data_IF_886098570154
#
_entry.id   IF_886098570154
#
_cell.length_a   1.000
_cell.length_b   1.000
_cell.length_c   1.000
_cell.angle_alpha   90.00
_cell.angle_beta   90.00
_cell.angle_gamma   90.00
#
_symmetry.space_group_name_H-M   'P 1'
#
loop_
_entity.id
_entity.type
_entity.pdbx_description
1 polymer ?
#
# COMPACT_ATOMS: atom_id res chain seq x y z
N UNK A 1 -14.77 5.38 1.54
CA UNK A 1 -13.97 6.02 0.45
C UNK A 1 -14.65 6.28 -1.05
N UNK A 2 -15.29 6.88 -0.93
CA UNK A 2 -16.08 7.23 -2.45
C UNK A 2 -16.55 6.22 -3.25
N UNK A 3 -17.13 5.87 -3.85
CA UNK A 3 -17.44 4.74 -5.10
C UNK A 3 -16.33 4.68 -6.19
N UNK A 4 -16.11 5.98 -6.45
CA UNK A 4 -15.56 6.57 -7.61
C UNK A 4 -13.76 6.32 -7.56
N UNK A 5 -13.83 6.76 -6.11
CA UNK A 5 -12.35 6.63 -5.72
C UNK A 5 -11.73 5.20 -5.30
N UNK A 6 -12.45 4.34 -5.18
CA UNK A 6 -12.61 2.86 -4.89
C UNK A 6 -12.06 2.16 -6.26
N UNK A 7 -12.88 2.72 -7.21
CA UNK A 7 -12.53 2.08 -8.57
C UNK A 7 -11.19 2.75 -9.35
N UNK A 8 -10.96 3.72 -9.15
CA UNK A 8 -9.54 3.95 -9.55
C UNK A 8 -8.09 3.31 -8.94
N UNK A 9 -8.31 2.99 -7.30
CA UNK A 9 -7.75 2.69 -6.41
C UNK A 9 -7.44 1.13 -6.79
N UNK A 10 -8.30 0.58 -7.51
CA UNK A 10 -8.59 -0.88 -7.92
C UNK A 10 -7.94 -1.54 -9.18
N UNK A 11 -8.14 -0.01 -10.10
CA UNK A 11 -7.89 -0.45 -11.66
C UNK A 11 -5.54 -0.40 -10.87
N UNK A 12 -5.35 0.93 -10.07
CA UNK A 12 -4.31 1.10 -10.05
C UNK A 12 -3.63 0.10 -9.62
N UNK A 13 -3.85 -1.06 -8.39
CA UNK A 13 -3.79 -2.06 -7.90
C UNK A 13 -3.53 -3.27 -8.35
N UNK A 14 -4.60 -3.70 -9.83
CA UNK A 14 -4.41 -4.66 -10.68
C UNK A 14 -3.18 -3.95 -11.55
N UNK A 15 -3.07 -2.67 -12.20
CA UNK A 15 -1.72 -2.41 -12.86
C UNK A 15 -0.63 -2.36 -12.41
N UNK A 16 -0.63 -2.29 -10.57
CA UNK A 16 0.71 -2.43 -10.40
C UNK A 16 1.29 -4.49 -10.14
N UNK A 17 -0.01 -4.73 -10.29
CA UNK A 17 0.34 -6.34 -10.12
C UNK A 17 0.60 -6.40 -11.54
N UNK A 18 0.34 -6.54 -12.75
CA UNK A 18 0.62 -6.89 -13.96
C UNK A 18 2.06 -6.44 -14.34
N UNK A 19 2.40 -5.26 -13.69
CA UNK A 19 3.47 -4.65 -13.99
C UNK A 19 3.39 -4.83 -15.49
N UNK A 20 4.82 -5.14 -16.64
CA UNK A 20 4.92 -5.09 -17.76
C UNK A 20 4.20 -6.07 -18.49
N UNK A 21 3.02 -6.75 -18.12
CA UNK A 21 2.23 -8.00 -18.88
C UNK A 21 0.96 -7.16 -19.37
N UNK A 22 0.93 -7.62 -20.38
CA UNK A 22 -0.63 -7.13 -21.01
C UNK A 22 -1.16 -8.56 -20.82
N UNK A 23 -2.68 -8.09 -20.90
CA UNK A 23 -3.93 -8.33 -21.23
C UNK A 23 -4.75 -8.31 -22.10
N UNK A 24 -5.38 -9.34 -23.30
CA UNK A 24 -5.99 -8.34 -24.10
C UNK A 24 -7.37 -8.15 -23.95
N UNK A 25 -8.00 -8.43 -22.98
CA UNK A 25 -9.13 -7.64 -22.36
C UNK A 25 -9.45 -7.07 -21.20
N UNK A 26 -8.29 -6.41 -21.42
CA UNK A 26 -8.33 -4.96 -19.93
C UNK A 26 -7.53 -3.76 -21.25
N UNK A 27 -8.13 -2.83 -20.97
CA UNK A 27 -8.19 -1.55 -21.97
C UNK A 27 -8.35 -0.23 -21.25
N UNK A 28 -9.92 0.26 -20.41
CA UNK A 28 -9.82 1.19 -19.80
C UNK A 28 -9.13 0.88 -18.29
N UNK A 29 -9.29 -0.55 -17.91
CA UNK A 29 -8.54 -0.64 -16.39
C UNK A 29 -6.94 -0.34 -16.72
N UNK A 30 -6.66 -0.69 -17.06
CA UNK A 30 -4.74 -0.73 -17.68
C UNK A 30 -4.29 1.01 -17.91
N UNK A 31 -5.05 1.38 -18.53
CA UNK A 31 -5.51 3.17 -18.91
C UNK A 31 -5.64 4.04 -17.73
N UNK A 32 -6.65 3.67 -17.00
CA UNK A 32 -7.26 4.58 -15.53
C UNK A 32 -5.97 4.29 -14.47
N UNK A 33 -5.40 2.64 -14.38
CA UNK A 33 -4.29 2.61 -13.57
C UNK A 33 -2.90 3.13 -13.77
N UNK A 34 -2.89 3.50 -14.89
CA UNK A 34 -1.48 3.79 -15.39
C UNK A 34 -1.68 5.57 -15.15
N UNK A 35 -2.84 6.11 -15.40
CA UNK A 35 -2.80 7.28 -15.54
C UNK A 35 -2.42 7.51 -13.40
N UNK A 36 -3.15 7.35 -13.12
CA UNK A 36 -2.94 7.41 -11.26
C UNK A 36 -1.50 6.73 -11.19
N UNK A 37 -0.57 6.16 -12.08
CA UNK A 37 0.39 5.59 -11.38
C UNK A 37 1.40 6.97 -12.06
N UNK A 38 1.39 7.27 -13.14
CA UNK A 38 1.80 8.70 -13.53
C UNK A 38 1.64 9.73 -12.93
N UNK A 39 0.39 9.75 -12.63
CA UNK A 39 -0.15 11.36 -11.65
C UNK A 39 0.76 11.20 -10.36
N UNK A 40 0.77 10.54 -9.85
CA UNK A 40 1.25 10.17 -8.05
C UNK A 40 2.77 10.65 -8.25
N UNK A 41 3.40 10.47 -9.59
CA UNK A 41 4.71 10.72 -9.17
C UNK A 41 5.48 12.10 -9.67
N UNK A 42 4.28 11.96 -10.73
CA UNK A 42 4.64 13.52 -11.15
C UNK A 42 4.40 14.32 -10.46
N UNK A 43 3.57 14.75 -9.90
CA UNK A 43 3.02 15.49 -8.52
C UNK A 43 3.31 16.31 -7.88
N UNK A 44 3.89 17.68 -8.41
CA UNK A 44 4.43 19.00 -7.92
C UNK A 44 5.81 18.55 -7.94
N UNK A 45 6.18 18.42 -9.33
CA UNK A 45 7.18 18.75 -10.13
C UNK A 45 7.33 19.64 -10.55
N UNK A 46 8.10 20.48 -11.20
CA UNK A 46 8.22 21.80 -12.03
C UNK A 46 7.73 21.20 -13.91
N UNK A 47 8.19 22.30 -14.71
CA UNK A 47 7.68 21.67 -16.02
C UNK A 47 8.98 20.64 -16.42
N UNK A 48 8.25 19.63 -17.13
CA UNK A 48 9.05 18.54 -17.40
C UNK A 48 9.27 18.46 -18.74
N UNK A 49 10.58 17.33 -18.97
CA UNK A 49 10.69 17.74 -20.83
C UNK A 49 9.63 16.04 -20.84
N UNK A 50 8.81 16.30 -22.44
CA UNK A 50 8.85 15.06 -22.26
C UNK A 50 9.35 13.91 -22.67
N UNK A 51 10.08 14.30 -23.47
CA UNK A 51 11.52 12.86 -23.74
C UNK A 51 11.94 12.56 -22.52
N UNK A 52 12.26 13.31 -21.42
CA UNK A 52 12.59 12.48 -20.46
C UNK A 52 11.15 11.97 -18.90
N UNK A 53 10.35 12.50 -19.33
CA UNK A 53 8.86 11.90 -18.34
C UNK A 53 8.57 10.65 -19.38
N UNK A 54 8.82 10.56 -20.85
CA UNK A 54 8.66 9.22 -21.38
C UNK A 54 9.42 8.02 -21.14
N UNK A 55 11.06 8.51 -21.09
CA UNK A 55 11.90 7.44 -20.32
C UNK A 55 12.14 7.20 -19.32
N UNK A 56 11.78 7.93 -18.42
CA UNK A 56 11.69 7.94 -16.70
C UNK A 56 10.23 6.90 -16.01
N UNK A 57 9.29 7.29 -17.43
CA UNK A 57 7.79 6.73 -17.41
C UNK A 57 7.99 4.73 -17.57
N UNK A 58 9.02 4.73 -19.11
CA UNK A 58 9.40 3.88 -19.11
C UNK A 58 10.06 2.42 -18.16
N UNK A 59 11.16 3.41 -17.63
CA UNK A 59 12.16 2.47 -16.88
C UNK A 59 11.93 2.11 -15.35
N UNK A 60 11.21 3.58 -14.76
CA UNK A 60 10.58 3.45 -13.48
C UNK A 60 8.94 2.71 -12.93
N UNK A 61 8.38 3.11 -13.63
CA UNK A 61 7.06 2.96 -14.31
C UNK A 61 6.01 1.81 -14.71
N UNK A 62 7.33 1.62 -15.89
CA UNK A 62 6.54 0.05 -16.91
C UNK A 62 5.76 0.43 -17.65
N UNK A 63 5.29 2.16 -17.90
CA UNK A 63 4.59 2.53 -19.21
C UNK A 63 5.68 2.41 -20.43
N UNK A 64 4.79 1.31 -21.20
CA UNK A 64 5.52 1.45 -22.24
C UNK A 64 5.21 2.63 -23.38
N UNK A 65 5.87 3.32 -23.72
CA UNK A 65 6.33 4.39 -24.84
C UNK A 65 5.43 5.08 -25.79
N UNK A 66 4.45 3.78 -26.22
CA UNK A 66 3.49 4.48 -27.09
C UNK A 66 2.47 4.57 -26.46
N UNK A 67 2.07 4.15 -25.17
CA UNK A 67 0.94 4.33 -24.12
C UNK A 67 1.53 5.43 -23.53
N UNK A 68 2.14 6.29 -22.71
CA UNK A 68 2.63 7.66 -22.52
C UNK A 68 2.29 8.66 -22.75
N UNK A 69 2.41 8.45 -24.18
CA UNK A 69 1.22 9.95 -24.83
C UNK A 69 -0.22 10.07 -24.73
N UNK A 70 -0.65 9.07 -25.07
CA UNK A 70 -2.32 8.46 -24.77
C UNK A 70 -2.15 9.30 -22.86
N UNK A 71 -1.49 8.38 -22.15
CA UNK A 71 -2.22 8.96 -20.77
C UNK A 71 -1.62 10.41 -20.53
N UNK A 72 -0.49 11.00 -21.08
CA UNK A 72 -0.53 12.44 -20.80
C UNK A 72 -1.80 13.27 -21.38
N UNK A 73 -2.06 12.85 -22.30
CA UNK A 73 -3.49 13.27 -22.91
C UNK A 73 -4.78 13.25 -22.20
N UNK A 74 -4.70 12.10 -21.26
CA UNK A 74 -6.23 11.74 -20.60
C UNK A 74 -5.86 12.81 -19.23
N UNK A 75 -4.68 12.69 -18.92
CA UNK A 75 -4.21 13.26 -17.53
C UNK A 75 -4.71 14.84 -17.70
N UNK A 76 -4.55 15.13 -19.36
CA UNK A 76 -4.64 16.80 -19.32
C UNK A 76 -5.96 17.35 -19.41
N UNK A 77 -6.49 15.90 -19.96
CA UNK A 77 -8.41 16.23 -20.41
C UNK A 77 -9.10 16.20 -18.89
N UNK A 78 -8.61 15.97 -17.64
CA UNK A 78 -8.92 15.50 -16.02
C UNK A 78 -8.26 17.07 -15.76
N UNK A 79 -7.36 17.77 -16.55
CA UNK A 79 -6.30 18.99 -15.90
C UNK A 79 -5.72 18.81 -14.58
N UNK A 80 -5.16 17.65 -14.84
CA UNK A 80 -4.06 16.72 -13.87
C UNK A 80 -1.87 17.45 -14.53
N UNK A 81 -2.39 17.72 -15.72
CA UNK A 81 -1.43 18.27 -16.77
C UNK A 81 -1.70 19.25 -17.45
N UNK A 82 -0.73 20.44 -17.50
CA UNK A 82 -1.09 21.20 -18.96
C UNK A 82 0.19 20.86 -19.93
N UNK A 83 -0.01 20.71 -21.19
CA UNK A 83 0.47 19.92 -22.40
C UNK A 83 0.86 21.46 -23.15
N UNK A 84 2.25 21.09 -23.07
CA UNK A 84 3.31 22.51 -24.22
C UNK A 84 3.59 22.06 -25.33
N UNK A 85 3.04 21.87 -26.54
CA UNK A 85 2.96 21.17 -27.61
C UNK A 85 3.51 21.93 -28.59
N UNK A 86 4.03 21.83 -30.04
CA UNK A 86 4.14 22.00 -30.75
C UNK A 86 3.65 21.61 -32.03
N UNK A 87 2.55 22.09 -32.72
CA UNK A 87 1.96 21.16 -33.48
C UNK A 87 1.19 20.27 -32.22
N UNK A 88 1.80 18.84 -33.37
CA UNK A 88 0.94 17.46 -32.64
C UNK A 88 1.71 16.39 -31.32
N UNK A 89 3.29 17.83 -31.50
CA UNK A 89 3.92 17.11 -30.49
C UNK A 89 4.36 17.30 -29.17
N UNK A 90 4.32 16.95 -28.22
CA UNK A 90 4.32 17.46 -26.94
C UNK A 90 6.10 17.63 -26.57
N UNK A 91 6.21 18.62 -26.29
CA UNK A 91 7.37 19.00 -25.73
C UNK A 91 7.58 18.97 -24.51
N UNK A 92 6.52 19.78 -23.50
CA UNK A 92 6.92 19.47 -22.47
C UNK A 92 5.33 19.42 -21.44
N UNK A 93 5.81 18.79 -20.22
CA UNK A 93 4.09 18.63 -19.63
C UNK A 93 4.38 19.59 -18.02
N UNK A 94 3.78 20.47 -17.62
CA UNK A 94 3.43 20.85 -16.14
C UNK A 94 2.16 19.90 -15.43
N UNK A 95 3.06 19.94 -14.31
CA UNK A 95 1.45 19.14 -13.70
C UNK A 95 1.16 19.54 -12.54
N UNK A 96 -0.18 19.73 -12.75
CA UNK A 96 -1.29 20.18 -11.54
C UNK A 96 -2.27 19.24 -10.71
N UNK A 97 -1.45 18.36 -10.96
CA UNK A 97 -1.86 16.85 -9.83
C UNK A 97 -2.75 17.33 -8.64
N UNK A 98 -3.86 17.25 -7.96
CA UNK A 98 -4.28 17.54 -6.95
C UNK A 98 -3.51 16.50 -5.47
N UNK A 99 -4.27 16.92 -4.69
CA UNK A 99 -4.28 15.95 -2.81
C UNK A 99 -4.77 14.80 -3.62
N UNK A 100 -4.48 13.65 -2.90
CA UNK A 100 -4.76 12.11 -3.32
C UNK A 100 -6.10 11.82 -3.03
N UNK A 101 -6.72 12.72 -1.97
CA UNK A 101 -8.53 12.20 -1.97
C UNK A 101 -8.84 12.29 -3.29
N UNK A 102 -8.18 14.09 -3.85
CA UNK A 102 -8.95 14.32 -5.31
C UNK A 102 -8.23 13.67 -6.82
N UNK A 103 -7.43 12.90 -6.61
CA UNK A 103 -6.56 12.39 -7.18
C UNK A 103 -7.44 10.84 -7.89
N UNK A 104 -7.83 10.55 -7.15
CA UNK A 104 -8.69 9.09 -6.96
C UNK A 104 -9.98 9.34 -7.45
N UNK A 105 -10.71 10.60 -7.50
CA UNK A 105 -11.71 10.95 -7.32
C UNK A 105 -12.23 11.41 -8.74
N UNK A 106 -11.33 12.14 -9.66
CA UNK A 106 -11.13 12.50 -10.73
C UNK A 106 -11.15 11.71 -11.82
N UNK A 107 -9.99 10.82 -11.27
CA UNK A 107 -9.41 9.55 -12.30
C UNK A 107 -10.55 8.56 -12.39
N UNK A 108 -11.29 8.80 -11.41
CA UNK A 108 -12.58 7.47 -11.08
C UNK A 108 -13.77 7.82 -11.83
N UNK A 109 -13.67 9.22 -11.75
CA UNK A 109 -15.01 10.16 -12.48
C UNK A 109 -14.59 9.71 -14.48
N UNK A 110 -13.09 9.66 -15.18
CA UNK A 110 -12.83 9.03 -16.06
C UNK A 110 -13.21 7.53 -16.07
N UNK A 111 -12.62 7.13 -15.27
CA UNK A 111 -13.07 5.75 -15.87
C UNK A 111 -14.24 5.34 -15.67
N UNK A 112 -15.50 5.92 -14.67
CA UNK A 112 -17.08 5.73 -15.19
C UNK A 112 -17.62 6.78 -16.61
N UNK A 113 -16.82 7.32 -16.86
CA UNK A 113 -17.21 8.29 -18.35
C UNK A 113 -16.79 6.98 -19.29
N UNK A 114 -15.37 6.75 -19.02
CA UNK A 114 -14.63 6.21 -20.67
C UNK A 114 -15.58 4.25 -20.49
N UNK A 115 -16.16 3.54 -19.33
CA UNK A 115 -16.63 2.66 -18.72
C UNK A 115 -15.84 1.62 -18.85
N UNK A 116 -15.89 0.16 -18.32
CA UNK A 116 -15.55 -0.53 -17.89
C UNK A 116 -15.90 -1.64 -18.68
N UNK A 117 -15.05 -2.77 -19.62
CA UNK A 117 -16.22 -3.97 -20.24
C UNK A 117 -16.35 -5.27 -19.08
N UNK A 118 -17.15 -5.78 -19.31
CA UNK A 118 -17.62 -7.22 -18.17
C UNK A 118 -16.49 -7.94 -17.30
N UNK A 119 -15.01 -7.98 -18.38
CA UNK A 119 -13.84 -8.72 -17.78
C UNK A 119 -13.18 -7.66 -16.50
N UNK A 120 -13.18 -6.69 -17.18
CA UNK A 120 -12.50 -5.45 -16.29
C UNK A 120 -13.19 -5.17 -14.85
N UNK A 121 -14.86 -5.57 -15.20
CA UNK A 121 -15.42 -5.05 -13.86
C UNK A 121 -15.70 -6.37 -13.04
N UNK A 122 -15.97 -7.42 -14.00
CA UNK A 122 -14.86 -8.73 -12.60
C UNK A 122 -13.83 -8.68 -11.96
N UNK A 123 -13.07 -8.09 -12.38
CA UNK A 123 -11.57 -8.42 -12.06
C UNK A 123 -11.52 -7.50 -10.72
N UNK A 124 -12.09 -5.89 -11.48
CA UNK A 124 -12.19 -5.06 -9.76
C UNK A 124 -12.90 -5.76 -8.59
N UNK A 125 -14.33 -6.29 -9.37
CA UNK A 125 -15.03 -6.73 -7.98
C UNK A 125 -14.34 -7.87 -7.45
N UNK A 126 -13.65 -8.50 -8.27
CA UNK A 126 -13.07 -9.72 -7.03
C UNK A 126 -11.94 -9.65 -6.47
N UNK A 127 -11.13 -8.03 -6.92
CA UNK A 127 -9.85 -7.89 -6.17
C UNK A 127 -10.33 -6.74 -5.16
N UNK A 128 -11.58 -6.14 -5.24
CA UNK A 128 -12.10 -5.84 -3.68
C UNK A 128 -12.18 -6.56 -3.09
N UNK A 129 -13.29 -7.62 -3.26
CA UNK A 129 -13.50 -8.26 -2.01
C UNK A 129 -12.06 -9.15 -1.48
N UNK A 130 -10.79 -9.16 -2.32
CA UNK A 130 -9.64 -9.80 -1.93
C UNK A 130 -8.94 -9.11 -1.16
N UNK A 131 -9.32 -7.52 -1.13
CA UNK A 131 -8.57 -6.50 -0.28
C UNK A 131 -9.05 -6.35 1.16
N UNK A 132 -10.54 -6.67 1.03
CA UNK A 132 -11.09 -6.34 2.23
C UNK A 132 -10.82 -8.23 3.60
N UNK A 133 -10.48 -8.90 2.74
CA UNK A 133 -10.02 -10.68 3.54
C UNK A 133 -10.02 -11.47 2.07
N UNK A 134 -8.88 -12.69 2.43
CA UNK A 134 -9.03 -14.03 2.05
C UNK A 134 -10.36 -14.47 2.29
N UNK A 135 -9.96 -14.85 1.06
CA UNK A 135 -11.93 -15.70 0.63
C UNK A 135 -11.77 -17.11 -0.61
N UNK A 136 -12.69 -17.84 -0.20
CA UNK A 136 -12.59 -18.82 -0.74
C UNK A 136 -12.92 -18.88 -2.40
N UNK A 137 -12.06 -19.75 -3.35
CA UNK A 137 -12.43 -19.25 -4.80
C UNK A 137 -14.35 -19.43 -4.94
N UNK A 138 -14.62 -20.69 -4.53
CA UNK A 138 -16.27 -20.71 -4.47
C UNK A 138 -17.03 -19.53 -3.81
N UNK A 139 -16.47 -18.61 -3.28
CA UNK A 139 -17.15 -17.53 -2.96
C UNK A 139 -17.59 -16.53 -4.23
N UNK A 140 -16.24 -16.48 -5.01
CA UNK A 140 -16.03 -15.70 -6.22
C UNK A 140 -17.10 -16.17 -7.39
N UNK A 141 -17.32 -17.80 -7.78
CA UNK A 141 -18.59 -18.08 -8.40
C UNK A 141 -19.84 -18.04 -8.03
N UNK A 142 -20.33 -17.34 -6.87
CA UNK A 142 -21.55 -16.80 -6.19
C UNK A 142 -21.66 -15.50 -6.76
N UNK A 143 -20.91 -14.61 -7.21
CA UNK A 143 -21.03 -13.62 -8.12
C UNK A 143 -22.03 -13.25 -8.90
N UNK A 144 -22.43 -14.83 -10.08
CA UNK A 144 -23.60 -14.80 -10.85
C UNK A 144 -22.90 -14.15 -12.46
N UNK A 145 -21.82 -14.01 -12.08
CA UNK A 145 -21.12 -13.95 -13.73
C UNK A 145 -20.82 -15.19 -14.48
N UNK A 146 -21.04 -15.54 -15.55
CA UNK A 146 -20.41 -16.89 -16.12
C UNK A 146 -19.57 -17.53 -15.82
N UNK A 147 -19.30 -18.74 -15.57
CA UNK A 147 -18.45 -19.83 -14.90
C UNK A 147 -17.12 -19.37 -15.90
N UNK A 148 -17.07 -19.52 -17.58
CA UNK A 148 -16.15 -19.56 -18.08
C UNK A 148 -14.96 -17.87 -17.73
N UNK A 149 -15.80 -17.13 -17.77
CA UNK A 149 -15.20 -15.17 -17.18
C UNK A 149 -14.63 -15.64 -15.78
N UNK A 150 -15.60 -16.21 -15.25
CA UNK A 150 -14.57 -16.50 -13.73
C UNK A 150 -13.45 -17.08 -13.89
N UNK A 151 -13.05 -18.05 -14.61
CA UNK A 151 -12.20 -19.00 -14.89
C UNK A 151 -10.76 -18.30 -15.15
N UNK A 152 -11.31 -17.56 -16.17
CA UNK A 152 -10.39 -16.71 -17.33
C UNK A 152 -9.97 -15.45 -16.17
N UNK A 153 -10.55 -14.75 -15.48
CA UNK A 153 -10.40 -13.63 -14.59
C UNK A 153 -9.63 -14.00 -13.11
N UNK A 154 -9.73 -15.76 -12.97
CA UNK A 154 -8.85 -15.61 -11.40
C UNK A 154 -7.58 -16.06 -12.12
N UNK A 155 -7.53 -17.08 -14.02
CA UNK A 155 -5.84 -17.27 -13.89
C UNK A 155 -5.62 -16.02 -14.51
N UNK A 156 -5.96 -15.28 -14.95
CA UNK A 156 -5.28 -14.06 -15.34
C UNK A 156 -4.74 -12.89 -13.96
N UNK A 157 -5.29 -13.29 -12.66
CA UNK A 157 -5.17 -12.39 -11.61
C UNK A 157 -4.32 -13.19 -11.20
N UNK A 158 -3.91 -14.21 -11.31
CA UNK A 158 -2.63 -15.00 -10.61
C UNK A 158 -1.13 -15.11 -11.46
N UNK A 159 -1.66 -15.05 -12.85
CA UNK A 159 -0.41 -14.77 -13.79
C UNK A 159 -0.22 -13.12 -14.05
N UNK A 160 -1.01 -12.56 -13.57
CA UNK A 160 -0.93 -11.14 -13.36
C UNK A 160 -0.50 -10.38 -11.97
N UNK A 161 -0.14 -11.58 -11.15
CA UNK A 161 0.23 -11.31 -9.54
C UNK A 161 -0.27 -10.24 -9.21
N UNK A 162 -1.95 -10.35 -9.02
CA UNK A 162 -2.75 -9.35 -8.06
C UNK A 162 -4.06 -10.30 -7.30
N UNK A 163 -3.89 -11.61 -7.46
CA UNK A 163 -4.16 -12.89 -7.16
C UNK A 163 -3.34 -14.05 -6.57
N UNK A 164 -3.45 -14.20 -5.57
CA UNK A 164 -2.74 -15.33 -4.89
C UNK A 164 -3.61 -16.44 -4.27
N UNK A 165 -3.23 -17.80 -5.15
CA UNK A 165 -4.03 -18.76 -4.60
C UNK A 165 -3.73 -20.05 -3.91
N UNK A 166 -3.74 -20.49 -2.53
CA UNK A 166 -3.26 -21.40 -1.43
C UNK A 166 -4.55 -22.39 -1.29
N UNK A 167 -3.74 -23.21 -1.02
CA UNK A 167 -4.85 -24.64 -0.84
C UNK A 167 -4.69 -24.78 0.37
N UNK A 168 -5.70 -24.59 1.47
CA UNK A 168 -5.51 -25.18 2.99
C UNK A 168 -6.85 -25.85 3.59
N UNK A 169 -6.52 -26.62 3.85
CA UNK A 169 -7.38 -27.44 4.68
C UNK A 169 -8.68 -28.31 3.39
N UNK A 170 -8.27 -28.61 2.15
CA UNK A 170 -8.96 -28.84 1.10
C UNK A 170 -9.51 -27.72 0.34
N UNK A 171 -9.65 -26.34 1.23
CA UNK A 171 -10.00 -25.35 0.28
C UNK A 171 -9.11 -24.49 -0.38
N UNK A 172 -9.87 -23.88 -1.51
CA UNK A 172 -8.67 -23.03 -2.65
C UNK A 172 -9.03 -21.34 -1.76
N UNK A 173 -8.08 -21.11 -1.30
CA UNK A 173 -7.90 -19.73 -0.51
C UNK A 173 -7.15 -18.54 -1.80
N UNK A 174 -8.48 -17.72 -2.06
CA UNK A 174 -7.69 -16.66 -3.00
C UNK A 174 -7.71 -15.51 -2.16
N UNK A 175 -6.02 -14.70 -2.14
CA UNK A 175 -5.69 -13.53 -1.54
C UNK A 175 -4.80 -12.44 -2.39
N UNK A 176 -5.42 -11.29 -1.61
CA UNK A 176 -4.71 -10.18 -2.50
C UNK A 176 -3.28 -9.89 -1.71
N UNK A 177 -2.31 -9.98 -3.17
CA UNK A 177 -0.74 -9.89 -2.47
C UNK A 177 -0.59 -8.44 -1.98
N UNK A 178 -1.30 -7.63 -2.58
CA UNK A 178 -1.21 -6.17 -2.48
C UNK A 178 -1.09 -5.50 -0.58
N UNK A 179 -2.00 -6.80 -0.34
CA UNK A 179 -2.88 -6.53 1.57
C UNK A 179 -1.90 -8.07 2.09
N UNK A 180 -1.86 -8.87 2.06
CA UNK A 180 -1.72 -9.74 2.58
C UNK A 180 -0.57 -10.91 1.91
N UNK A 181 0.42 -10.71 1.63
CA UNK A 181 1.46 -11.24 1.01
C UNK A 181 2.29 -11.82 1.76
N UNK A 182 2.62 -11.02 2.48
CA UNK A 182 4.19 -11.39 3.79
C UNK A 182 3.68 -12.47 4.74
N UNK A 183 2.18 -12.92 4.88
CA UNK A 183 1.41 -13.92 5.82
C UNK A 183 0.73 -15.03 4.99
N UNK A 184 0.56 -14.97 3.41
CA UNK A 184 -0.39 -15.70 2.86
C UNK A 184 -0.64 -16.91 3.31
N UNK A 185 0.36 -17.60 3.71
CA UNK A 185 -0.07 -19.07 4.41
C UNK A 185 -0.65 -19.29 5.61
N UNK A 186 -0.82 -18.49 7.04
CA UNK A 186 -1.44 -18.48 8.27
C UNK A 186 -2.49 -17.58 7.46
N UNK A 187 -3.11 -16.47 6.93
CA UNK A 187 -4.20 -16.32 6.63
C UNK A 187 -5.17 -17.36 5.52
N UNK A 188 -4.49 -18.08 4.49
CA UNK A 188 -5.25 -18.89 3.78
C UNK A 188 -5.57 -19.75 5.33
N UNK A 189 -5.10 -20.10 6.06
CA UNK A 189 -5.05 -21.34 7.25
C UNK A 189 -6.06 -20.91 8.50
N UNK A 190 -6.37 -19.36 8.78
CA UNK A 190 -6.98 -18.93 9.30
C UNK A 190 -8.73 -18.92 8.68
N UNK A 191 -8.66 -18.37 7.21
CA UNK A 191 -9.91 -18.33 6.09
C UNK A 191 -10.63 -20.12 6.68
N UNK A 192 -9.48 -21.03 6.58
CA UNK A 192 -10.32 -22.23 6.05
C UNK A 192 -10.68 -22.69 7.34
N UNK A 193 -10.13 -22.48 8.31
CA UNK A 193 -11.01 -22.63 10.10
C UNK A 193 -11.54 -21.84 10.17
N UNK A 194 -11.77 -20.68 10.17
CA UNK A 194 -12.81 -19.32 10.61
C UNK A 194 -13.30 -18.72 10.31
N UNK A 195 -13.71 -19.07 8.55
CA UNK A 195 -14.64 -18.67 7.74
C UNK A 195 -13.85 -17.03 7.86
N UNK A 196 -14.12 -16.74 6.10
CA UNK A 196 -13.80 -15.27 5.80
C UNK A 196 -14.41 -14.16 6.19
N UNK A 197 -15.66 -14.09 6.46
CA UNK A 197 -16.73 -13.04 7.07
C UNK A 197 -16.01 -13.07 8.41
N UNK A 198 -15.96 -13.75 9.36
CA UNK A 198 -15.60 -13.62 10.32
C UNK A 198 -13.88 -12.98 10.18
N UNK A 199 -13.08 -13.74 9.63
CA UNK A 199 -11.77 -12.72 9.60
C UNK A 199 -11.56 -11.37 8.79
N UNK A 200 -12.74 -11.01 7.92
CA UNK A 200 -12.90 -9.53 7.95
C UNK A 200 -13.59 -8.63 8.82
N UNK A 201 -14.52 -9.06 9.36
CA UNK A 201 -14.95 -8.23 10.51
C UNK A 201 -14.07 -7.98 11.04
N UNK A 202 -13.16 -8.90 11.87
CA UNK A 202 -11.87 -9.14 12.95
C UNK A 202 -11.17 -7.54 12.19
N UNK A 203 -10.65 -7.66 11.03
CA UNK A 203 -9.29 -6.85 10.50
C UNK A 203 -10.40 -5.31 10.24
N UNK A 204 -11.68 -5.29 9.93
CA UNK A 204 -12.77 -4.15 9.65
C UNK A 204 -12.55 -3.55 11.26
N UNK A 205 -12.63 -4.44 12.39
CA UNK A 205 -12.81 -4.26 13.72
C UNK A 205 -10.98 -3.11 14.03
N UNK A 206 -10.48 -3.47 13.69
CA UNK A 206 -8.79 -3.74 13.95
C UNK A 206 -8.80 -2.27 13.51
N UNK A 207 -9.06 -2.05 11.86
CA UNK A 207 -8.90 -1.23 10.83
C UNK A 207 -9.55 0.00 11.46
N UNK A 208 -10.20 -0.04 12.22
CA UNK A 208 -11.11 1.30 13.00
C UNK A 208 -10.51 1.77 13.95
N UNK A 209 -10.08 0.84 14.50
CA UNK A 209 -9.02 0.86 16.37
C UNK A 209 -7.75 0.75 16.40
N UNK A 210 -6.38 1.45 14.85
CA UNK A 210 -5.75 0.96 14.78
C UNK A 210 -4.58 1.20 16.41
N UNK A 211 -3.69 0.20 16.14
CA UNK A 211 -3.29 0.12 17.63
C UNK A 211 -3.96 0.10 19.17
N UNK A 212 -4.71 -0.20 19.52
CA UNK A 212 -5.66 -0.69 20.27
C UNK A 212 -4.48 -2.02 21.25
N UNK A 213 -4.20 -1.67 22.71
CA UNK A 213 -3.49 -3.41 23.20
C UNK A 213 -3.99 -4.05 23.14
N UNK A 214 -3.79 -5.19 23.03
CA UNK A 214 -4.03 -6.66 23.39
C UNK A 214 -5.02 -7.26 23.85
N UNK A 215 -4.47 -6.69 25.40
CA UNK A 215 -4.44 -7.15 26.48
C UNK A 215 -6.56 -6.66 26.78
N UNK A 216 -6.52 -5.42 26.46
CA UNK A 216 -7.44 -4.38 26.65
C UNK A 216 -8.35 -5.47 26.01
N UNK A 217 -8.82 -5.90 24.65
CA UNK A 217 -9.17 -6.22 23.85
C UNK A 217 -9.58 -7.61 24.28
N UNK A 218 -8.69 -8.62 25.00
CA UNK A 218 -8.90 -9.65 26.04
C UNK A 218 -9.78 -9.71 27.34
N UNK A 219 -9.56 -8.62 27.94
CA UNK A 219 -10.47 -8.42 28.96
C UNK A 219 -11.51 -7.81 28.52
N UNK A 220 -12.22 -6.47 27.90
CA UNK A 220 -13.24 -6.16 27.84
C UNK A 220 -14.44 -7.07 26.62
N UNK A 221 -13.51 -7.89 25.81
CA UNK A 221 -14.33 -8.65 24.68
C UNK A 221 -14.82 -7.58 23.67
N UNK A 222 -14.54 -6.48 23.92
CA UNK A 222 -14.45 -5.08 22.54
C UNK A 222 -13.97 -4.67 21.68
N UNK A 223 -14.44 -4.21 20.72
CA UNK A 223 -13.38 -3.30 19.75
C UNK A 223 -14.69 -2.34 19.47
N UNK A 224 -14.34 -0.88 20.08
CA UNK A 224 -14.95 0.03 19.46
C UNK A 224 -16.54 -0.06 19.60
N UNK A 225 -17.10 -0.50 20.90
CA UNK A 225 -18.65 -0.76 21.14
C UNK A 225 -19.39 -1.86 20.54
N UNK A 226 -18.30 -2.71 20.00
CA UNK A 226 -18.92 -4.00 19.02
C UNK A 226 -17.97 -5.17 19.89
N UNK A 227 -19.35 -6.24 20.85
CA UNK A 227 -18.52 -7.18 21.06
C UNK A 227 -17.87 -8.66 20.61
N UNK A 228 -17.03 -9.19 20.91
CA UNK A 228 -16.51 -10.53 20.50
C UNK A 228 -16.76 -11.53 21.06
N UNK A 229 -17.22 -12.36 20.49
CA UNK A 229 -17.36 -14.05 20.84
C UNK A 229 -15.88 -14.31 21.39
N UNK A 230 -15.75 -15.58 22.30
CA UNK A 230 -14.40 -16.37 22.52
C UNK A 230 -13.91 -16.88 21.30
N UNK A 231 -14.25 -17.08 20.18
CA UNK A 231 -13.83 -17.82 19.23
C UNK A 231 -13.61 -16.45 18.10
N UNK A 232 -13.75 -15.57 18.09
CA UNK A 232 -13.07 -14.15 17.85
C UNK A 232 -12.08 -13.86 18.30
N UNK A 233 -11.89 -13.58 19.35
CA UNK A 233 -11.01 -13.51 20.38
C UNK A 233 -9.55 -14.28 20.35
N UNK A 234 -10.25 -15.81 20.19
CA UNK A 234 -9.10 -16.53 20.09
C UNK A 234 -8.48 -16.95 18.49
N UNK A 235 -9.33 -16.22 17.28
CA UNK A 235 -8.75 -15.28 15.86
C UNK A 235 -8.24 -14.05 16.21
N UNK A 236 -8.05 -13.44 16.83
CA UNK A 236 -7.28 -12.10 17.38
C UNK A 236 -6.38 -12.07 17.92
N UNK A 237 -6.01 -13.28 18.76
CA UNK A 237 -5.22 -13.93 19.35
C UNK A 237 -3.91 -14.16 18.61
N UNK A 238 -4.48 -15.37 17.54
CA UNK A 238 -3.69 -16.60 16.70
C UNK A 238 -2.94 -15.20 15.27
N UNK A 239 -3.92 -14.09 15.23
CA UNK A 239 -3.40 -12.92 14.30
C UNK A 239 -1.93 -12.65 14.95
N UNK A 240 -2.40 -12.40 15.87
CA UNK A 240 -0.88 -11.39 17.04
C UNK A 240 -0.20 -12.64 16.97
N UNK A 241 -0.16 -13.44 17.56
CA UNK A 241 0.91 -14.71 17.98
C UNK A 241 1.65 -14.93 16.88
N UNK A 242 0.85 -15.29 15.67
CA UNK A 242 2.04 -15.73 14.49
C UNK A 242 2.53 -14.69 13.70
N UNK A 243 2.67 -13.90 14.24
CA UNK A 243 3.47 -12.67 13.83
C UNK A 243 2.53 -12.19 12.21
N UNK A 244 1.58 -12.33 12.02
CA UNK A 244 0.41 -11.84 11.13
C UNK A 244 0.75 -10.90 10.57
N UNK A 245 0.35 -9.77 11.79
CA UNK A 245 0.10 -8.79 12.63
C UNK A 245 1.49 -8.92 13.53
N UNK A 246 2.64 -8.33 13.34
CA UNK A 246 3.82 -8.00 14.31
C UNK A 246 3.69 -6.52 14.98
N UNK A 247 2.90 -6.78 16.47
CA UNK A 247 2.75 -5.62 16.95
C UNK A 247 3.80 -5.31 17.58
N UNK A 248 3.97 -3.59 17.47
CA UNK A 248 4.82 -2.76 18.18
C UNK A 248 4.63 -3.53 19.81
N UNK A 249 5.63 -3.38 20.40
CA UNK A 249 5.59 -3.40 22.06
C UNK A 249 6.21 -2.48 22.77
N UNK A 250 5.11 -2.14 24.10
CA UNK A 250 6.24 -0.69 24.95
C UNK A 250 5.56 -1.90 26.44
N UNK A 251 6.98 -1.82 26.86
CA UNK A 251 7.36 -2.45 28.52
C UNK A 251 7.32 -1.04 29.43
N UNK A 252 6.01 -0.82 30.53
CA UNK A 252 6.29 0.13 31.20
C UNK A 252 6.16 -0.73 32.62
N UNK A 253 6.55 0.79 33.38
CA UNK A 253 6.83 -0.51 35.28
C UNK A 253 5.44 0.14 35.52
N UNK A 254 4.39 0.61 35.05
CA UNK A 254 3.18 0.34 35.38
C UNK A 254 1.76 -0.38 35.03
N UNK A 255 2.22 -0.70 33.80
CA UNK A 255 1.24 -1.37 32.85
C UNK A 255 1.93 -2.61 32.15
N UNK A 256 3.37 -3.10 32.88
CA UNK A 256 3.88 -4.28 31.89
C UNK A 256 4.16 -4.29 30.49
N UNK A 257 4.35 -4.94 30.18
CA UNK A 257 4.60 -5.54 28.61
C UNK A 257 3.11 -5.54 27.71
N UNK A 258 2.81 -4.46 26.51
CA UNK A 258 1.68 -4.21 26.02
C UNK A 258 2.22 -4.21 24.39
N UNK A 259 1.08 -5.42 23.74
CA UNK A 259 1.22 -5.22 22.40
C UNK A 259 0.13 -4.84 21.57
N UNK A 260 0.43 -3.96 20.38
CA UNK A 260 -0.66 -3.10 19.71
C UNK A 260 -0.68 -3.61 18.27
N UNK A 261 -2.00 -3.85 18.43
CA UNK A 261 -2.63 -4.17 16.95
C UNK A 261 -3.11 -3.49 15.90
N UNK A 262 -2.46 -3.71 15.01
CA UNK A 262 -2.78 -3.11 13.30
C UNK A 262 -3.01 -4.23 12.59
N UNK A 263 -3.98 -3.23 11.50
CA UNK A 263 -4.00 -4.30 10.43
C UNK A 263 -2.40 -4.80 9.49
N UNK A 264 -2.83 -5.68 9.27
CA UNK A 264 -1.34 -6.46 8.01
C UNK A 264 -0.88 -4.60 7.26
N UNK A 265 0.61 -4.72 7.05
CA UNK A 265 1.60 -3.95 6.34
C UNK A 265 0.61 -4.46 4.53
N UNK A 266 0.71 -3.49 3.66
CA UNK A 266 0.25 -3.49 2.27
C UNK A 266 1.82 -4.25 1.61
N UNK A 267 1.41 -5.29 1.06
CA UNK A 267 2.60 -6.20 0.74
C UNK A 267 3.53 -5.16 -0.02
N UNK A 268 4.66 -6.16 -0.58
CA UNK A 268 6.18 -5.87 -0.96
C UNK A 268 5.43 -4.76 -2.53
N UNK A 269 4.48 -5.22 -3.17
CA UNK A 269 4.00 -4.06 -4.16
C UNK A 269 3.82 -2.98 -4.08
N UNK A 270 3.52 -2.31 -3.12
CA UNK A 270 3.02 -1.10 -2.95
C UNK A 270 4.70 -0.10 -1.48
N UNK A 271 4.90 -0.81 -1.15
CA UNK A 271 6.13 -0.50 -0.20
C UNK A 271 7.57 -0.87 -0.66
N UNK A 272 7.92 0.75 -1.18
CA UNK A 272 9.68 0.03 -1.20
C UNK A 272 10.28 -0.18 0.47
N UNK A 273 11.68 -0.82 0.31
CA UNK A 273 12.29 -0.98 2.18
C UNK A 273 12.52 0.35 2.94
N UNK A 274 12.44 1.16 2.16
CA UNK A 274 12.45 2.56 2.72
C UNK A 274 11.45 2.90 3.16
N UNK A 275 9.91 2.66 2.83
CA UNK A 275 8.85 2.96 2.89
C UNK A 275 8.07 1.88 3.91
N UNK A 276 8.97 0.70 4.04
CA UNK A 276 8.62 -0.38 5.33
C UNK A 276 8.59 0.30 6.37
N UNK A 277 10.18 0.97 6.32
CA UNK A 277 10.90 1.48 7.32
C UNK A 277 10.13 2.64 8.26
N UNK A 278 10.08 3.87 7.33
CA UNK A 278 8.66 4.62 7.73
C UNK A 278 7.37 4.55 8.02
N UNK A 279 6.95 3.31 7.58
CA UNK A 279 5.45 2.59 8.26
C UNK A 279 5.83 2.03 9.59
N UNK A 280 6.64 1.34 9.95
CA UNK A 280 7.32 0.99 11.13
C UNK A 280 7.26 2.11 12.27
N UNK A 281 7.74 3.10 11.92
CA UNK A 281 8.17 4.30 12.93
C UNK A 281 6.81 4.62 12.85
N UNK A 282 6.11 4.72 11.94
CA UNK A 282 4.57 5.15 12.23
C UNK A 282 3.45 4.61 13.28
N UNK A 283 3.83 3.64 13.09
CA UNK A 283 3.05 2.21 14.25
C UNK A 283 3.53 2.74 15.01
N UNK A 284 4.44 2.59 15.70
CA UNK A 284 5.67 2.96 17.14
C UNK A 284 4.78 4.40 17.45
N UNK A 285 4.81 5.03 16.34
CA UNK A 285 4.47 6.62 17.10
C UNK A 285 2.86 6.50 17.48
N UNK A 286 2.05 5.34 16.54
CA UNK A 286 0.96 5.21 17.39
C UNK A 286 0.51 4.44 18.50
N UNK A 287 1.42 3.40 18.45
CA UNK A 287 1.64 2.86 19.75
C UNK A 287 1.66 3.54 20.99
N UNK A 288 2.61 4.44 21.15
CA UNK A 288 3.36 4.96 22.17
C UNK A 288 1.93 6.45 22.21
N UNK A 289 1.30 6.66 21.34
CA UNK A 289 0.27 7.80 21.67
C UNK A 289 -0.66 6.76 22.56
N UNK A 290 -1.41 5.81 21.88
CA UNK A 290 -2.58 4.79 22.57
C UNK A 290 -1.69 4.31 24.09
N UNK A 291 -0.55 3.92 24.18
CA UNK A 291 -0.42 3.47 25.37
C UNK A 291 -0.54 4.23 26.53
N UNK A 292 -0.64 6.06 26.18
CA UNK A 292 -1.08 7.08 27.25
C UNK A 292 -2.47 6.96 27.36
N UNK A 293 -3.00 6.46 26.23
CA UNK A 293 -4.55 6.42 25.59
C UNK A 293 -5.39 5.68 27.12
N UNK A 294 -4.74 4.38 26.80
CA UNK A 294 -5.58 2.67 27.32
C UNK A 294 -4.91 2.43 28.68
N UNK A 295 -4.03 3.01 28.56
CA UNK A 295 -2.44 2.26 29.68
C UNK A 295 -2.07 3.91 31.02
N UNK A 296 -2.87 4.82 30.99
CA UNK A 296 -1.94 5.78 31.44
C UNK A 296 -1.64 5.74 33.36
N UNK A 297 -0.61 5.87 33.79
CA UNK A 297 -0.84 6.09 35.66
C UNK A 297 -1.22 6.95 35.73
N UNK A 298 -0.99 8.25 35.30
CA UNK A 298 -1.20 9.59 36.07
C UNK A 298 -1.86 10.63 34.81
N UNK A 299 -1.06 10.37 33.56
CA UNK A 299 -1.32 11.30 32.37
C UNK A 299 -1.98 10.77 31.05
N UNK A 300 -3.02 10.50 31.53
CA UNK A 300 -3.82 10.24 30.35
C UNK A 300 -4.25 11.00 28.81
N UNK A 301 -4.11 10.33 27.94
CA UNK A 301 -4.05 11.08 26.32
C UNK A 301 -5.72 11.09 25.96
N UNK A 302 -6.11 11.79 25.95
CA UNK A 302 -7.92 11.90 25.58
C UNK A 302 -7.99 12.00 23.63
N UNK A 303 -7.09 12.62 23.67
CA UNK A 303 -6.77 12.76 22.09
C UNK A 303 -5.67 11.83 21.10
N UNK A 304 -5.05 11.06 21.36
CA UNK A 304 -4.17 10.93 20.27
C UNK A 304 -3.79 11.33 19.13
N UNK A 305 -4.88 11.82 18.47
CA UNK A 305 -4.74 12.46 17.28
C UNK A 305 -3.96 14.08 17.56
N UNK A 306 -4.98 14.65 18.48
CA UNK A 306 -4.29 16.29 19.16
C UNK A 306 -2.57 15.93 19.24
N UNK A 307 -1.84 14.84 19.83
CA UNK A 307 -0.78 14.52 20.63
C UNK A 307 0.18 14.50 19.16
N UNK A 308 -0.55 13.34 18.25
CA UNK A 308 0.43 13.70 16.76
C UNK A 308 0.24 14.73 15.85
N UNK A 309 -0.32 15.40 16.27
CA UNK A 309 -0.66 17.20 15.62
C UNK A 309 -0.03 18.15 15.87
N UNK A 310 -0.16 17.86 17.08
CA UNK A 310 1.07 18.53 17.98
C UNK A 310 2.70 18.35 17.43
N UNK A 311 2.97 16.95 17.72
CA UNK A 311 4.27 16.26 17.17
C UNK A 311 4.59 17.03 16.28
N UNK A 312 3.55 16.90 15.01
CA UNK A 312 3.43 17.67 13.66
C UNK A 312 3.70 18.72 13.15
N UNK A 313 3.36 19.68 14.18
CA UNK A 313 3.52 20.90 13.79
C UNK A 313 4.86 21.78 14.67
N UNK A 314 4.90 21.13 15.98
CA UNK A 314 5.80 21.77 17.06
C UNK A 314 6.99 21.28 17.26
N UNK A 315 6.94 19.81 16.53
CA UNK A 315 8.15 19.07 16.47
C UNK A 315 8.94 18.41 17.72
N UNK A 316 8.01 18.46 18.69
CA UNK A 316 7.55 18.24 20.16
C UNK A 316 6.30 17.93 21.02
N UNK A 317 6.38 17.24 21.81
CA UNK A 317 5.41 16.98 22.93
C UNK A 317 5.65 17.30 24.19
N UNK A 318 4.07 17.67 25.34
CA UNK A 318 4.26 18.12 26.17
C UNK A 318 5.20 17.35 27.16
N UNK A 319 5.99 17.46 28.22
CA UNK A 319 7.15 16.89 29.19
C UNK A 319 5.95 15.98 30.16
N UNK A 320 6.05 14.82 30.51
CA UNK A 320 5.76 14.31 31.82
C UNK A 320 6.62 13.25 32.20
N UNK A 321 6.31 12.30 33.47
CA UNK A 321 6.93 11.22 33.96
C UNK A 321 6.97 10.23 33.45
N UNK A 322 6.20 9.70 32.24
CA UNK A 322 5.86 8.77 31.72
C UNK A 322 6.17 8.87 30.29
N UNK A 323 6.62 9.46 29.77
CA UNK A 323 6.89 9.93 28.50
C UNK A 323 8.61 9.28 28.27
N UNK A 324 9.17 9.12 29.01
CA UNK A 324 10.47 7.68 29.06
C UNK A 324 10.25 7.21 28.70
N UNK A 325 9.30 6.20 29.33
CA UNK A 325 9.00 4.87 28.89
C UNK A 325 7.99 4.23 28.17
N UNK A 326 6.97 5.90 27.49
CA UNK A 326 6.29 6.00 26.69
C UNK A 326 6.88 6.19 25.23
N UNK A 327 7.81 6.94 24.88
CA UNK A 327 8.34 7.02 23.74
C UNK A 327 10.31 6.32 23.74
N UNK A 328 10.41 5.79 24.65
CA UNK A 328 11.42 5.10 24.64
C UNK A 328 12.04 4.20 22.94
N UNK A 329 10.73 4.00 22.51
CA UNK A 329 11.16 2.97 21.18
C UNK A 329 11.11 3.87 20.31
N UNK A 330 10.85 4.91 20.20
CA UNK A 330 11.02 5.83 19.18
C UNK A 330 12.36 6.29 18.88
N UNK A 331 13.14 6.72 20.06
CA UNK A 331 14.33 6.85 20.25
C UNK A 331 15.25 5.71 20.01
N UNK A 332 14.80 4.32 20.00
CA UNK A 332 15.91 3.23 19.04
C UNK A 332 15.80 3.69 17.64
N UNK A 333 14.58 3.41 17.36
CA UNK A 333 14.07 3.99 15.83
C UNK A 333 14.51 5.05 15.26
N UNK A 334 15.45 6.04 16.10
CA UNK A 334 15.65 7.19 15.47
C UNK A 334 14.82 8.48 14.68
N UNK A 335 13.16 7.89 15.57
CA UNK A 335 12.11 9.06 15.11
C UNK A 335 12.70 10.45 16.09
N UNK A 336 12.87 10.29 17.10
CA UNK A 336 13.32 11.55 18.12
C UNK A 336 13.62 11.22 19.07
N UNK A 337 14.56 12.10 20.11
CA UNK A 337 14.86 12.13 21.22
C UNK A 337 13.91 12.17 22.81
N UNK A 338 14.65 12.05 23.48
CA UNK A 338 14.00 12.14 24.92
C UNK A 338 14.78 13.35 25.57
N UNK A 339 14.36 14.33 25.67
CA UNK A 339 15.30 15.59 26.75
C UNK A 339 14.56 15.75 27.92
N UNK A 340 15.43 15.71 29.25
CA UNK A 340 15.33 15.69 30.38
C UNK A 340 15.06 17.47 30.78
N UNK A 341 14.08 17.43 31.39
CA UNK A 341 13.52 19.13 31.83
C UNK A 341 13.92 19.07 32.60
N UNK A 342 14.43 20.59 33.10
CA UNK A 342 14.83 20.98 34.77
C UNK A 342 13.92 20.25 35.95
N UNK A 343 12.84 19.99 35.79
CA UNK A 343 12.24 19.20 36.90
C UNK A 343 12.21 17.54 36.78
N UNK A 344 12.98 16.98 36.15
CA UNK A 344 13.22 15.79 36.33
C UNK A 344 12.34 15.20 35.35
N UNK A 345 11.25 15.68 33.97
CA UNK A 345 10.49 14.98 33.48
C UNK A 345 11.06 15.04 32.11
N UNK A 346 10.49 13.85 31.28
CA UNK A 346 10.88 13.89 29.89
C UNK A 346 10.38 14.56 28.98
N UNK A 347 10.77 14.98 27.85
CA UNK A 347 9.98 15.60 26.50
C UNK A 347 10.21 14.76 25.38
N UNK A 348 9.66 14.00 24.40
CA UNK A 348 9.97 13.71 23.53
C UNK A 348 10.17 15.01 22.52
N UNK A 349 11.30 15.19 21.31
CA UNK A 349 11.29 15.80 20.31
C UNK A 349 11.66 14.79 19.02
N UNK A 350 11.21 15.29 17.97
CA UNK A 350 10.88 14.72 16.60
C UNK A 350 12.33 15.22 16.25
N UNK A 351 13.48 13.89 15.83
CA UNK A 351 14.32 14.74 14.72
C UNK A 351 14.06 14.98 13.27
N UNK A 352 14.00 15.83 12.57
CA UNK A 352 14.20 16.38 11.64
C UNK A 352 14.39 16.06 10.50
N UNK A 353 13.49 14.82 9.94
CA UNK A 353 14.38 13.98 9.03
C UNK A 353 13.09 13.85 8.08
N UNK A 354 13.20 14.05 6.64
CA UNK A 354 12.03 13.40 5.48
C UNK A 354 11.02 12.24 5.89
N UNK A 355 11.73 11.60 6.43
CA UNK A 355 11.33 10.49 6.70
C UNK A 355 10.39 9.98 8.20
N UNK A 356 11.04 10.78 9.35
CA UNK A 356 10.25 10.67 10.01
C UNK A 356 8.92 12.08 10.15
N UNK A 357 9.16 13.18 9.36
CA UNK A 357 8.20 14.02 9.11
C UNK A 357 7.09 12.83 8.40
N UNK A 358 7.34 12.29 7.27
CA UNK A 358 6.37 11.30 6.69
C UNK A 358 5.83 10.00 7.64
N UNK A 359 6.64 9.76 8.79
CA UNK A 359 6.21 8.39 9.57
C UNK A 359 5.39 9.54 10.43
N UNK A 360 5.20 10.66 11.09
CA UNK A 360 4.24 11.41 11.89
C UNK A 360 3.01 11.47 10.81
N UNK A 361 3.27 11.85 9.31
CA UNK A 361 1.90 12.04 8.80
C UNK A 361 1.03 10.99 8.54
N UNK A 362 1.89 10.17 8.24
CA UNK A 362 1.29 8.19 8.00
C UNK A 362 1.03 8.09 9.67
N UNK A 363 1.22 8.20 10.46
CA UNK A 363 0.54 8.35 12.17
C UNK A 363 -0.80 8.44 12.50
N UNK A 364 -0.86 9.73 11.73
CA UNK A 364 -2.19 10.61 11.92
C UNK A 364 -3.00 9.95 10.80
N UNK A 365 -3.07 9.60 9.81
CA UNK A 365 -3.94 8.93 8.19
C UNK A 365 -4.28 7.44 9.40
N UNK A 366 -2.88 6.87 10.27
CA UNK A 366 -3.46 5.31 10.52
C UNK A 366 -4.29 5.49 11.59
N UNK A 367 -4.46 6.79 12.36
CA UNK A 367 -5.71 6.92 13.55
C UNK A 367 -7.10 7.43 13.16
N UNK A 368 -6.87 8.31 11.81
CA UNK A 368 -7.81 9.17 10.73
C UNK A 368 -8.70 7.98 10.29
N UNK A 369 -7.99 7.49 9.40
CA UNK A 369 -8.55 6.84 8.25
C UNK A 369 -8.23 5.24 8.25
N UNK A 370 -7.40 4.46 9.39
CA UNK A 370 -7.52 3.52 9.03
C UNK A 370 -6.52 2.59 8.28
N UNK A 371 -5.94 3.56 7.30
CA UNK A 371 -4.85 2.87 6.29
C UNK A 371 -4.15 4.24 6.25
N UNK A 372 -2.61 3.69 5.39
CA UNK A 372 -1.82 4.92 4.97
C UNK A 372 -2.12 5.44 3.52
N UNK A 373 -1.86 6.80 3.43
CA UNK A 373 -2.03 7.64 2.05
C UNK A 373 -0.33 7.50 1.87
N UNK A 374 -0.53 7.63 0.22
CA UNK A 374 1.18 7.84 -0.74
C UNK A 374 2.11 6.88 -0.17
N UNK A 375 2.09 5.47 0.03
CA UNK A 375 2.75 4.58 0.21
C UNK A 375 3.44 4.16 -1.14
N UNK A 376 2.60 4.53 -2.23
CA UNK A 376 2.68 3.90 -3.54
C UNK A 376 4.15 4.89 -4.42
N UNK A 377 3.89 5.92 -3.89
CA UNK A 377 4.94 6.80 -4.73
C UNK A 377 6.34 6.56 -4.59
N UNK A 378 7.26 6.34 -5.76
CA UNK A 378 8.52 5.84 -5.97
C UNK A 378 9.60 7.61 -6.19
N UNK A 379 10.37 7.68 -5.08
CA UNK A 379 11.03 9.31 -4.47
C UNK A 379 12.55 8.72 -5.60
N UNK A 380 12.75 7.26 -5.52
CA UNK A 380 13.69 7.68 -6.72
C UNK A 380 13.32 8.03 -8.86
N UNK A 381 11.97 7.47 -8.46
CA UNK A 381 11.27 8.10 -9.38
C UNK A 381 11.37 9.21 -10.12
N UNK A 382 10.53 10.07 -9.16
CA UNK A 382 10.40 11.55 -8.62
C UNK A 382 11.81 11.62 -9.15
N UNK A 383 12.76 11.72 -8.07
CA UNK A 383 13.90 12.29 -8.41
C UNK A 383 14.55 12.12 -10.04
N UNK A 384 14.44 10.65 -10.66
CA UNK A 384 14.70 10.39 -12.25
C UNK A 384 13.99 11.68 -13.01
N UNK A 385 12.53 11.70 -12.57
CA UNK A 385 12.19 12.95 -13.35
C UNK A 385 12.46 14.34 -13.11
N UNK A 386 13.18 14.74 -11.95
CA UNK A 386 13.19 15.89 -11.72
C UNK A 386 14.35 16.61 -12.21
N UNK A 387 15.92 15.47 -12.00
CA UNK A 387 17.19 15.41 -12.52
C UNK A 387 17.29 15.11 -13.86
N UNK A 388 16.46 15.39 -14.69
CA UNK A 388 16.85 15.65 -16.18
C UNK A 388 17.41 14.19 -17.02
N UNK A 389 17.40 14.08 -18.21
CA UNK A 389 17.63 12.88 -19.42
C UNK A 389 18.61 12.10 -18.86
N UNK A 390 20.11 13.09 -18.58
CA UNK A 390 21.26 12.75 -18.43
C UNK A 390 21.16 11.54 -17.17
N UNK A 391 20.49 11.91 -16.05
CA UNK A 391 20.57 11.19 -14.40
C UNK A 391 19.59 10.14 -15.00
N UNK A 392 18.54 10.54 -16.08
CA UNK A 392 17.69 8.89 -15.95
C UNK A 392 18.88 7.84 -16.74
N UNK A 393 19.22 8.27 -18.03
CA UNK A 393 20.13 7.80 -18.72
C UNK A 393 21.72 6.83 -17.81
N UNK A 394 21.95 7.46 -16.99
CA UNK A 394 23.04 7.37 -15.87
C UNK A 394 22.44 5.91 -15.11
N UNK A 395 21.39 6.43 -14.46
CA UNK A 395 20.42 4.92 -13.52
C UNK A 395 19.97 4.29 -14.14
N UNK A 396 19.89 4.48 -15.63
CA UNK A 396 19.63 3.11 -16.69
C UNK A 396 20.56 2.01 -16.92
N UNK A 397 21.58 3.05 -17.26
CA UNK A 397 22.91 2.09 -17.14
C UNK A 397 23.29 1.50 -15.87
N UNK A 398 23.04 1.80 -14.86
CA UNK A 398 23.41 1.50 -13.59
C UNK A 398 22.40 0.06 -13.35
N UNK A 399 21.27 0.30 -14.08
CA UNK A 399 20.58 -0.69 -13.35
C UNK A 399 20.44 -2.10 -14.58
N UNK A 400 20.70 -1.93 -15.75
CA UNK A 400 21.42 -2.52 -16.93
C UNK A 400 22.19 -3.32 -16.72
N UNK A 401 23.12 -2.80 -15.71
CA UNK A 401 24.66 -4.23 -15.04
C UNK A 401 24.06 -4.55 -14.16
N UNK A 402 22.94 -4.46 -13.13
CA UNK A 402 22.44 -5.63 -12.39
C UNK A 402 21.65 -6.53 -13.23
N UNK A 403 20.66 -6.22 -14.10
CA UNK A 403 19.61 -6.95 -14.74
C UNK A 403 20.25 -8.43 -15.62
N UNK A 404 21.75 -8.40 -15.57
CA UNK A 404 22.55 -9.04 -16.42
C UNK A 404 22.73 -10.68 -15.79
N UNK A 405 21.52 -11.27 -15.45
CA UNK A 405 21.23 -12.52 -15.57
C UNK A 405 20.06 -13.12 -16.00
N UNK A 406 20.28 -13.33 -17.10
CA UNK A 406 19.47 -13.95 -17.86
C UNK A 406 19.62 -15.34 -17.97
N UNK A 407 18.39 -16.00 -17.69
CA UNK A 407 17.95 -17.16 -17.32
C UNK A 407 18.18 -17.94 -18.82
N UNK A 408 19.00 -18.82 -18.83
CA UNK A 408 19.62 -19.62 -20.04
C UNK A 408 18.39 -20.29 -20.59
N UNK A 409 18.36 -20.54 -21.77
CA UNK A 409 17.44 -21.37 -22.27
C UNK A 409 17.84 -22.93 -22.11
N UNK A 410 16.47 -23.96 -21.53
CA UNK A 410 17.43 -25.16 -21.82
C UNK A 410 17.84 -25.94 -22.94
N UNK A 411 19.13 -26.66 -23.23
CA UNK A 411 19.75 -27.04 -24.62
C UNK A 411 18.17 -27.96 -25.22
N UNK A 412 17.41 -27.97 -24.65
CA UNK A 412 16.15 -28.66 -25.69
C UNK A 412 15.46 -27.62 -26.57
N UNK A 413 15.47 -26.27 -25.52
CA UNK A 413 14.31 -25.40 -26.50
C UNK A 413 15.39 -24.27 -27.34
N UNK A 414 16.92 -24.43 -27.18
CA UNK A 414 17.71 -24.03 -28.46
C UNK A 414 17.61 -24.68 -29.40
N UNK A 415 17.36 -26.27 -29.44
CA UNK A 415 17.55 -26.79 -30.55
C UNK A 415 16.52 -26.64 -31.39
N UNK A 416 14.76 -26.73 -30.99
CA UNK A 416 14.16 -26.42 -31.27
C UNK A 416 13.82 -25.48 -32.16
N UNK A 417 14.53 -24.20 -31.62
CA UNK A 417 14.63 -22.74 -32.38
C UNK A 417 15.33 -23.29 -33.80
N UNK A 418 16.73 -23.51 -33.34
CA UNK A 418 17.74 -24.09 -34.79
C UNK A 418 17.09 -24.70 -35.51
N UNK A 419 16.45 -25.56 -35.08
CA UNK A 419 15.38 -26.66 -36.42
C UNK A 419 14.81 -25.82 -36.90
N UNK A 420 14.16 -24.52 -36.73
CA UNK A 420 13.11 -23.83 -36.59
C UNK A 420 13.38 -22.96 -37.80
N UNK A 421 14.92 -22.35 -37.80
CA UNK A 421 15.49 -21.80 -38.63
C UNK A 421 16.37 -22.51 -39.80
N UNK A 422 16.77 -23.48 -39.50
CA UNK A 422 17.68 -24.22 -40.43
C UNK A 422 16.78 -25.56 -41.40
N UNK A 423 15.60 -25.98 -41.38
CA UNK A 423 14.56 -26.28 -41.50
C UNK A 423 14.09 -25.77 -43.24
N UNK A 424 14.87 -24.69 -43.96
CA UNK A 424 13.72 -24.06 -44.73
C UNK A 424 14.96 -23.92 -45.64
N UNK A 425 15.11 -24.61 -46.69
CA UNK A 425 15.52 -25.04 -47.98
C UNK A 425 14.49 -26.20 -48.32
#
# INVERSE_FOLDING_TARGET
MEQRQELALRCHDITIGLGNKQVAEFETLTEVGLMVKLALHIRGLPLISYETLKLASYHFLDIHPLLCKNIVHNLAEIEFVKVISEGSTIKSVLPTVPFYEDLYDQVGEFADIQKLNESEELAITILKKLTDSPISSSSIYQLGADKKLVDRNLSIGQQGNYIISKRSRGKDILLSPVYFSENAELFSELVAKSGANTVKKILSLIKQSQGIPLHIIESTKEINGTKLTDAEIALLKSLAHDSIIKPPSIATTHAGENYFLFTPKPGDARLSPTKREIYERAMALVSAVRQGQYLPRQYAIRSPYAILRKLQREHYIGANTEALEQYKQLTILRVGRLTKTPAGWYRFELIDTEENIAAVNLAVDLIVMGEGTGLEVDDEVRLAISQGQTYVESLISASKLKEKETIALSEEHQEEVDNLFLGGV
#
